data_IF_139833747643
#
_entry.id   IF_139833747643
#
_cell.length_a   1.000
_cell.length_b   1.000
_cell.length_c   1.000
_cell.angle_alpha   90.00
_cell.angle_beta   90.00
_cell.angle_gamma   90.00
#
_symmetry.space_group_name_H-M   'P 1'
#
loop_
_entity.id
_entity.type
_entity.pdbx_description
1 polymer ?
#
# COMPACT_ATOMS: atom_id res chain seq x y z
N UNK A 1 7.24 -61.63 -23.50
CA UNK A 1 7.87 -60.52 -24.32
C UNK A 1 8.61 -59.36 -24.46
N UNK A 2 9.80 -58.98 -24.64
CA UNK A 2 10.87 -59.67 -25.64
C UNK A 2 10.41 -59.70 -26.87
N UNK A 3 10.85 -59.45 -28.15
CA UNK A 3 12.55 -58.39 -27.67
C UNK A 3 12.01 -56.75 -27.36
N UNK A 4 12.93 -55.74 -27.72
CA UNK A 4 14.46 -55.42 -28.26
C UNK A 4 14.72 -54.18 -27.98
N UNK A 5 15.57 -53.44 -27.75
CA UNK A 5 17.25 -53.80 -29.17
C UNK A 5 17.54 -52.61 -29.29
N UNK A 6 18.50 -52.06 -29.53
CA UNK A 6 19.71 -50.48 -29.72
C UNK A 6 19.62 -50.78 -31.04
N UNK A 7 20.41 -49.31 -31.43
CA UNK A 7 21.84 -49.47 -31.46
C UNK A 7 22.28 -48.20 -30.47
N UNK A 8 23.82 -48.45 -29.86
CA UNK A 8 24.38 -47.09 -29.72
C UNK A 8 25.54 -46.92 -30.57
N UNK A 9 25.57 -45.88 -31.21
CA UNK A 9 27.43 -45.48 -31.40
C UNK A 9 27.88 -44.12 -30.68
N UNK A 10 29.34 -44.10 -30.80
CA UNK A 10 29.40 -42.70 -29.88
C UNK A 10 30.14 -41.55 -31.55
N UNK A 11 30.61 -40.34 -30.97
CA UNK A 11 31.43 -39.53 -31.48
C UNK A 11 32.33 -39.41 -30.85
N UNK A 12 33.49 -39.14 -30.73
CA UNK A 12 34.73 -38.66 -29.33
C UNK A 12 35.85 -37.73 -30.29
N UNK A 13 35.34 -36.18 -30.74
CA UNK A 13 36.31 -35.49 -31.27
C UNK A 13 37.10 -34.92 -29.97
N UNK A 14 37.93 -35.09 -29.69
CA UNK A 14 39.19 -34.40 -28.71
C UNK A 14 39.66 -33.33 -29.86
N UNK A 15 40.56 -32.45 -29.12
CA UNK A 15 40.75 -31.21 -29.80
C UNK A 15 41.80 -31.16 -30.87
N UNK A 16 41.63 -30.33 -31.88
CA UNK A 16 42.69 -29.47 -32.81
C UNK A 16 43.69 -28.93 -31.43
N UNK A 17 45.05 -29.02 -31.88
CA UNK A 17 45.65 -27.75 -31.29
C UNK A 17 46.14 -27.06 -32.27
N UNK A 18 46.33 -26.01 -32.50
CA UNK A 18 45.87 -25.02 -33.30
C UNK A 18 47.77 -24.09 -32.99
N UNK A 19 48.90 -23.99 -33.93
CA UNK A 19 49.71 -23.60 -33.55
C UNK A 19 50.22 -22.20 -32.58
N UNK A 20 51.02 -22.20 -31.96
CA UNK A 20 51.47 -20.51 -31.18
C UNK A 20 52.60 -19.86 -32.50
N UNK A 21 52.02 -18.66 -32.70
CA UNK A 21 52.75 -18.10 -33.41
C UNK A 21 53.84 -17.36 -33.01
N UNK A 22 55.03 -17.73 -33.62
CA UNK A 22 56.32 -16.84 -32.94
C UNK A 22 56.36 -15.33 -33.34
N UNK A 23 56.34 -14.65 -33.14
CA UNK A 23 56.02 -13.10 -33.37
C UNK A 23 56.66 -12.39 -32.22
N UNK A 24 57.77 -12.39 -32.05
CA UNK A 24 58.76 -11.41 -31.41
C UNK A 24 57.86 -10.33 -31.14
N UNK A 25 57.51 -9.43 -30.16
CA UNK A 25 56.43 -8.47 -29.75
C UNK A 25 57.29 -6.91 -30.44
N UNK A 26 56.75 -6.18 -31.04
CA UNK A 26 57.31 -4.83 -31.03
C UNK A 26 58.09 -4.18 -30.28
N UNK A 27 58.45 -3.48 -30.47
CA UNK A 27 59.41 -2.24 -28.93
C UNK A 27 58.13 -1.22 -28.81
N UNK A 28 58.42 -1.09 -27.52
CA UNK A 28 57.11 -0.01 -27.20
C UNK A 28 57.57 1.37 -27.59
N UNK A 29 56.49 2.16 -27.34
CA UNK A 29 57.10 3.21 -28.11
C UNK A 29 58.01 4.20 -27.28
N UNK A 30 58.65 5.74 -27.46
CA UNK A 30 59.43 6.11 -26.80
C UNK A 30 58.78 6.59 -25.76
N UNK A 31 59.15 6.78 -24.28
CA UNK A 31 58.77 7.89 -23.10
C UNK A 31 58.27 8.59 -23.08
N UNK A 32 57.02 9.51 -22.83
CA UNK A 32 56.90 10.63 -22.88
C UNK A 32 58.01 11.81 -22.46
N UNK A 33 58.33 12.70 -22.53
CA UNK A 33 59.39 13.92 -21.78
C UNK A 33 59.01 14.18 -20.25
N UNK A 34 59.89 14.35 -19.68
CA UNK A 34 59.03 14.52 -18.43
C UNK A 34 58.10 15.93 -17.92
N UNK A 35 57.53 15.99 -17.17
CA UNK A 35 56.57 17.51 -17.10
C UNK A 35 57.57 18.08 -16.61
N UNK A 36 57.73 19.61 -16.67
CA UNK A 36 58.54 20.80 -16.29
C UNK A 36 58.08 20.77 -14.49
N UNK A 37 58.80 21.31 -13.94
CA UNK A 37 58.92 21.48 -11.99
C UNK A 37 57.09 22.51 -12.59
N UNK A 38 56.20 22.27 -12.54
CA UNK A 38 54.95 23.48 -12.01
C UNK A 38 54.94 23.96 -10.31
N UNK A 39 55.23 24.78 -9.98
CA UNK A 39 54.99 25.50 -9.15
C UNK A 39 53.83 25.08 -8.23
N UNK A 40 53.94 24.06 -6.88
CA UNK A 40 53.56 23.72 -6.07
C UNK A 40 52.24 25.18 -5.64
N UNK A 41 51.00 24.68 -5.71
CA UNK A 41 50.03 25.48 -5.39
C UNK A 41 50.06 25.68 -3.90
N UNK A 42 49.87 26.77 -3.37
CA UNK A 42 49.55 27.07 -2.06
C UNK A 42 48.02 26.29 -1.43
N UNK A 43 48.18 25.66 -0.41
CA UNK A 43 46.86 24.80 0.20
C UNK A 43 45.46 25.64 0.52
N UNK A 44 44.49 25.25 -0.18
CA UNK A 44 43.54 25.89 -0.29
C UNK A 44 42.91 25.58 1.63
N UNK A 45 42.30 26.48 2.05
CA UNK A 45 42.20 26.52 3.55
C UNK A 45 41.27 25.40 3.50
N UNK A 46 41.47 24.61 4.83
CA UNK A 46 40.12 23.04 5.09
C UNK A 46 38.59 24.16 5.28
N UNK A 47 38.00 23.54 4.71
CA UNK A 47 36.35 23.66 4.98
C UNK A 47 36.37 23.39 6.65
N UNK A 48 35.61 24.89 6.77
CA UNK A 48 35.21 25.14 7.97
C UNK A 48 33.96 23.92 8.36
N UNK A 49 34.38 22.53 9.20
CA UNK A 49 33.35 22.00 9.50
C UNK A 49 31.99 22.39 9.65
N UNK A 50 30.88 22.28 9.52
CA UNK A 50 29.61 22.80 10.35
C UNK A 50 29.25 22.41 11.28
N UNK A 51 28.48 22.67 12.09
CA UNK A 51 28.63 21.47 13.55
C UNK A 51 27.70 20.62 13.00
N UNK A 52 27.94 19.22 13.61
CA UNK A 52 27.28 18.46 13.70
C UNK A 52 26.05 18.43 14.45
N UNK A 53 24.70 17.99 13.60
CA UNK A 53 23.50 18.09 14.20
C UNK A 53 23.45 18.20 15.61
N UNK A 54 23.13 18.60 16.69
CA UNK A 54 22.66 18.43 17.98
C UNK A 54 21.73 16.92 18.02
N UNK A 55 22.39 16.15 18.66
CA UNK A 55 21.66 14.91 18.98
C UNK A 55 19.97 15.47 19.83
N UNK A 56 18.90 16.05 19.09
CA UNK A 56 17.58 15.52 19.26
C UNK A 56 17.27 14.41 19.83
N UNK A 57 17.18 14.14 21.54
CA UNK A 57 16.18 13.09 21.97
C UNK A 57 15.03 12.13 20.85
N UNK A 58 15.07 11.36 20.36
CA UNK A 58 14.01 10.73 19.55
C UNK A 58 12.93 10.74 20.72
N UNK A 59 11.97 11.45 20.06
CA UNK A 59 10.27 11.07 20.64
C UNK A 59 9.70 10.74 21.50
N UNK A 60 9.53 10.35 22.40
CA UNK A 60 8.89 9.16 23.07
C UNK A 60 8.37 8.76 22.30
N UNK A 61 7.90 7.39 22.63
CA UNK A 61 6.56 6.57 21.35
C UNK A 61 5.22 7.05 21.89
N UNK A 62 5.05 7.42 23.31
CA UNK A 62 3.48 8.22 23.47
C UNK A 62 3.37 8.99 22.69
N UNK A 63 4.38 10.78 23.05
CA UNK A 63 4.12 12.02 22.38
C UNK A 63 3.96 11.93 21.08
N UNK A 64 5.19 10.91 20.20
CA UNK A 64 5.02 10.25 19.18
C UNK A 64 3.47 10.04 18.16
N UNK A 65 3.27 9.63 19.39
CA UNK A 65 1.79 8.87 19.10
C UNK A 65 0.70 9.69 18.67
N UNK A 66 0.46 10.91 19.72
CA UNK A 66 0.05 11.97 20.51
C UNK A 66 -0.03 12.74 19.28
N UNK A 67 1.55 13.15 18.57
CA UNK A 67 1.93 14.03 17.54
C UNK A 67 1.26 13.71 16.41
N UNK A 68 1.01 12.60 16.05
CA UNK A 68 0.48 12.18 14.68
C UNK A 68 -0.82 11.69 15.26
N UNK A 69 -1.41 11.56 16.23
CA UNK A 69 -3.14 11.71 16.31
C UNK A 69 -3.35 13.00 15.80
N UNK A 70 -2.79 13.98 16.16
CA UNK A 70 -3.09 15.67 16.24
C UNK A 70 -2.98 15.96 14.64
N UNK A 71 -1.83 15.43 14.20
CA UNK A 71 -1.42 15.58 12.82
C UNK A 71 -2.86 14.81 12.17
N UNK A 72 -3.21 13.92 12.51
CA UNK A 72 -4.54 13.45 11.52
C UNK A 72 -5.85 13.48 11.54
N UNK A 73 -6.22 14.39 12.79
CA UNK A 73 -7.42 14.83 13.01
C UNK A 73 -7.50 16.39 12.05
N UNK A 74 -6.15 17.38 11.91
CA UNK A 74 -6.46 18.10 11.36
C UNK A 74 -6.67 18.01 9.57
N UNK A 75 -6.25 16.42 9.41
CA UNK A 75 -6.10 16.34 7.76
C UNK A 75 -8.04 16.64 7.30
N UNK A 76 -7.97 17.22 6.70
CA UNK A 76 -9.50 17.18 6.08
C UNK A 76 -10.48 16.33 4.79
N UNK A 77 -11.60 16.53 5.65
CA UNK A 77 -12.15 14.99 5.48
C UNK A 77 -12.28 14.59 3.94
N UNK A 78 -12.16 15.49 2.41
CA UNK A 78 -11.81 15.62 0.96
C UNK A 78 -10.82 14.70 0.72
N UNK A 79 -9.55 14.48 1.90
CA UNK A 79 -8.61 13.99 1.05
C UNK A 79 -8.47 12.77 0.80
N UNK A 80 -7.89 12.21 -0.19
CA UNK A 80 -7.63 11.19 -0.58
C UNK A 80 -6.52 10.52 -0.54
N UNK A 81 -6.74 9.08 0.24
CA UNK A 81 -5.73 8.19 1.24
C UNK A 81 -5.37 7.45 -0.20
N UNK A 82 -3.90 6.35 -0.34
CA UNK A 82 -3.63 5.71 -0.63
C UNK A 82 -4.04 3.88 0.22
N UNK A 83 -4.27 3.53 -0.87
CA UNK A 83 -4.62 1.73 0.17
C UNK A 83 -3.67 1.29 1.18
N UNK A 84 -2.44 1.73 1.14
CA UNK A 84 -1.33 1.02 2.05
C UNK A 84 -1.88 1.78 3.40
N UNK A 85 -1.67 3.38 3.18
CA UNK A 85 -2.06 4.01 4.64
C UNK A 85 -3.24 3.69 4.94
N UNK A 86 -4.52 3.34 4.90
CA UNK A 86 -5.37 3.07 4.97
C UNK A 86 -5.50 1.30 5.79
N UNK A 87 -4.67 0.48 5.28
CA UNK A 87 -4.44 -0.87 5.54
C UNK A 87 -3.56 -0.48 6.45
N UNK A 88 -2.54 0.47 6.91
CA UNK A 88 -1.62 0.68 7.77
C UNK A 88 -2.66 1.49 9.15
N UNK A 89 -3.51 2.21 9.36
CA UNK A 89 -4.52 2.67 10.25
C UNK A 89 -5.78 1.89 10.44
N UNK A 90 -6.06 1.46 9.46
CA UNK A 90 -7.09 -0.10 10.08
C UNK A 90 -6.65 -1.00 10.86
N UNK A 91 -4.96 -1.15 10.51
CA UNK A 91 -4.32 -2.51 11.61
C UNK A 91 -4.23 -2.12 13.03
N UNK A 92 -3.79 -0.64 12.94
CA UNK A 92 -3.39 -0.41 14.26
C UNK A 92 -4.71 -0.27 15.02
N UNK A 93 -6.15 0.22 14.65
CA UNK A 93 -7.20 0.28 15.09
C UNK A 93 -7.65 -1.03 15.34
N UNK A 94 -7.12 -2.14 14.90
CA UNK A 94 -7.61 -3.62 14.97
C UNK A 94 -8.40 -3.82 14.03
N UNK A 95 -9.39 -3.10 13.12
CA UNK A 95 -10.05 -3.30 11.94
C UNK A 95 -9.34 -4.35 11.23
N UNK A 96 -10.11 -5.49 10.90
CA UNK A 96 -9.65 -5.92 9.67
C UNK A 96 -10.25 -6.23 8.22
N UNK A 97 -9.72 -6.18 7.15
CA UNK A 97 -10.44 -6.42 5.56
C UNK A 97 -9.96 -7.88 5.18
N UNK A 98 -10.99 -8.05 4.18
CA UNK A 98 -10.93 -8.83 3.38
C UNK A 98 -11.68 -8.99 1.63
N UNK A 99 -10.56 -9.02 0.65
CA UNK A 99 -10.27 -9.07 -0.68
C UNK A 99 -10.95 -10.55 -0.46
N UNK A 100 -12.05 -10.91 -1.68
CA UNK A 100 -12.35 -12.41 -2.33
C UNK A 100 -11.19 -12.39 -3.40
N UNK A 101 -10.81 -11.65 -4.33
CA UNK A 101 -10.00 -11.67 -5.08
C UNK A 101 -8.51 -11.64 -4.51
N UNK A 102 -8.78 -11.51 -3.50
CA UNK A 102 -6.93 -11.23 -2.43
C UNK A 102 -6.34 -10.33 -3.19
N UNK A 103 -6.58 -9.38 -3.41
CA UNK A 103 -5.95 -8.17 -4.06
C UNK A 103 -6.98 -6.71 -3.93
N UNK A 104 -6.28 -5.46 -4.14
CA UNK A 104 -6.25 -4.15 -3.93
C UNK A 104 -6.50 -2.99 -5.37
N UNK A 105 -6.71 -3.42 -6.58
CA UNK A 105 -6.58 -2.83 -7.41
C UNK A 105 -8.27 -2.44 -7.68
N UNK A 106 -8.22 -1.26 -7.66
CA UNK A 106 -9.59 -0.72 -7.71
C UNK A 106 -10.46 -0.97 -8.98
N UNK A 107 -9.54 -1.16 -10.07
CA UNK A 107 -10.24 -2.14 -11.31
C UNK A 107 -11.11 -3.15 -11.27
N UNK A 108 -10.76 -3.82 -10.23
CA UNK A 108 -11.16 -5.14 -10.24
C UNK A 108 -12.21 -5.76 -9.30
N UNK A 109 -13.28 -5.98 -9.73
CA UNK A 109 -14.61 -5.95 -9.02
C UNK A 109 -14.14 -6.87 -7.67
N UNK A 110 -13.46 -7.71 -7.28
CA UNK A 110 -13.36 -9.07 -6.53
C UNK A 110 -11.96 -8.01 -5.45
N UNK A 111 -11.33 -7.40 -5.85
CA UNK A 111 -10.50 -6.44 -5.06
C UNK A 111 -11.18 -6.21 -3.76
N UNK A 112 -10.70 -5.74 -2.82
CA UNK A 112 -10.71 -4.66 -2.08
C UNK A 112 -10.10 -3.43 -1.39
N UNK A 113 -10.17 -2.84 -2.13
CA UNK A 113 -9.78 -1.57 -2.43
C UNK A 113 -9.64 0.02 -1.61
N UNK A 114 -8.31 0.29 -1.09
CA UNK A 114 -8.96 1.78 -0.06
C UNK A 114 -8.24 2.84 -1.18
N UNK A 115 -7.44 2.80 -2.52
CA UNK A 115 -7.25 3.59 -2.99
C UNK A 115 -8.18 4.81 -3.45
N UNK A 116 -7.56 6.10 -3.10
CA UNK A 116 -8.72 7.51 -3.13
C UNK A 116 -9.99 7.34 -2.20
N UNK A 117 -10.08 6.47 -1.16
CA UNK A 117 -10.69 6.32 -0.39
C UNK A 117 -10.48 8.19 0.46
N UNK A 118 -11.61 8.78 1.00
CA UNK A 118 -11.55 9.86 1.94
C UNK A 118 -11.40 9.57 3.05
N UNK A 119 -10.41 10.11 3.94
CA UNK A 119 -10.15 9.96 5.22
C UNK A 119 -11.44 10.36 6.38
N UNK A 120 -12.28 11.48 5.86
CA UNK A 120 -13.42 11.56 6.54
C UNK A 120 -14.23 10.11 6.43
N UNK A 121 -14.24 9.33 5.35
CA UNK A 121 -14.74 7.69 4.94
C UNK A 121 -13.99 6.82 6.73
N UNK A 122 -12.58 7.13 6.30
CA UNK A 122 -11.90 6.54 7.98
C UNK A 122 -12.17 6.91 9.18
N UNK A 123 -11.92 8.12 9.24
CA UNK A 123 -12.70 8.62 10.37
C UNK A 123 -13.67 8.06 11.27
N UNK A 124 -15.08 8.16 10.16
CA UNK A 124 -16.40 7.56 10.19
C UNK A 124 -16.53 6.14 10.36
N UNK A 125 -15.61 5.63 9.51
CA UNK A 125 -15.69 4.00 9.95
C UNK A 125 -14.41 3.55 11.61
N UNK A 126 -13.38 4.16 12.14
CA UNK A 126 -13.40 4.17 13.35
C UNK A 126 -14.17 4.64 14.67
N UNK A 127 -14.78 5.58 14.41
CA UNK A 127 -15.63 6.24 15.08
C UNK A 127 -16.89 5.37 15.65
N UNK A 128 -17.40 4.45 14.15
CA UNK A 128 -18.23 3.84 14.34
C UNK A 128 -17.68 2.45 15.12
N UNK A 129 -16.09 1.69 14.74
CA UNK A 129 -15.68 0.80 15.37
C UNK A 129 -15.93 1.14 16.91
N UNK A 130 -15.21 1.91 17.63
CA UNK A 130 -15.41 2.76 18.93
C UNK A 130 -16.85 2.44 19.23
N UNK A 131 -17.71 3.08 19.13
CA UNK A 131 -18.98 3.12 19.31
C UNK A 131 -19.98 2.20 19.21
N UNK A 132 -19.29 1.55 18.61
CA UNK A 132 -20.11 -0.11 19.11
C UNK A 132 -19.66 -0.71 19.48
N UNK A 133 -18.03 -0.71 19.94
CA UNK A 133 -17.30 -1.51 20.77
C UNK A 133 -17.42 -3.10 19.66
N UNK A 134 -17.32 -3.32 18.60
CA UNK A 134 -17.66 -4.41 17.70
C UNK A 134 -16.02 -4.59 16.85
N UNK A 135 -15.84 -5.99 16.84
CA UNK A 135 -14.69 -6.37 15.92
C UNK A 135 -15.26 -6.07 14.47
N UNK A 136 -14.50 -5.78 13.83
CA UNK A 136 -15.11 -4.81 12.16
C UNK A 136 -13.97 -5.55 11.37
N UNK A 137 -14.55 -6.58 10.05
CA UNK A 137 -14.46 -6.08 9.01
C UNK A 137 -14.64 -5.87 7.48
N UNK A 138 -13.61 -4.93 6.95
CA UNK A 138 -13.98 -4.58 5.82
C UNK A 138 -14.42 -5.42 4.45
N UNK A 139 -15.07 -5.39 3.77
CA UNK A 139 -15.07 -6.13 2.79
C UNK A 139 -15.19 -5.95 1.41
N UNK A 140 -15.84 -4.31 1.33
CA UNK A 140 -15.46 -3.47 -0.18
C UNK A 140 -14.81 -2.12 0.05
N UNK A 141 -14.72 -1.12 -0.48
CA UNK A 141 -13.92 0.05 -0.33
C UNK A 141 -14.04 0.88 -1.50
N UNK A 142 -13.20 0.88 -2.79
CA UNK A 142 -13.43 1.89 -3.83
C UNK A 142 -13.69 1.12 -5.33
N UNK A 143 -13.23 0.02 -5.02
CA UNK A 143 -13.62 -0.44 -6.73
C UNK A 143 -14.54 -0.83 -7.29
N UNK A 144 -14.28 -1.14 -8.62
CA UNK A 144 -15.42 -1.10 -9.65
C UNK A 144 -16.14 -2.23 -9.89
N UNK A 145 -17.85 -1.66 -9.71
CA UNK A 145 -18.73 -2.63 -9.85
C UNK A 145 -19.97 -2.27 -9.30
N UNK A 146 -19.79 -1.30 -8.25
CA UNK A 146 -21.26 -0.21 -7.20
C UNK A 146 -21.84 0.63 -8.11
N UNK A 147 -22.97 0.78 -7.65
CA UNK A 147 -23.31 2.08 -8.33
C UNK A 147 -22.88 3.36 -8.32
N UNK A 148 -23.24 3.94 -9.35
CA UNK A 148 -22.29 5.78 -9.25
C UNK A 148 -23.31 6.56 -8.94
N UNK A 149 -22.67 7.50 -8.63
CA UNK A 149 -23.20 8.86 -7.85
C UNK A 149 -22.38 9.34 -7.10
N UNK A 150 -22.76 10.66 -6.66
CA UNK A 150 -21.53 11.76 -6.27
C UNK A 150 -21.20 10.73 -4.71
N UNK A 151 -22.22 10.27 -3.79
CA UNK A 151 -21.68 9.58 -2.54
C UNK A 151 -21.60 8.17 -3.30
N UNK A 152 -20.33 7.52 -3.28
CA UNK A 152 -20.28 6.40 -4.10
C UNK A 152 -18.78 5.49 -3.40
N UNK A 153 -18.95 4.19 -3.57
CA UNK A 153 -17.33 3.89 -3.65
C UNK A 153 -16.18 4.20 -4.45
N UNK A 154 -16.31 3.80 -5.74
CA UNK A 154 -15.46 4.65 -6.56
C UNK A 154 -15.03 6.04 -6.37
N UNK A 155 -16.45 6.92 -6.02
CA UNK A 155 -15.42 8.23 -4.90
C UNK A 155 -15.15 8.68 -3.75
N UNK A 156 -15.24 7.04 -2.82
CA UNK A 156 -14.22 7.17 -2.01
C UNK A 156 -15.09 7.79 -0.91
N UNK A 157 -16.63 7.62 -0.81
CA UNK A 157 -17.61 8.00 0.42
C UNK A 157 -18.07 7.14 1.50
N UNK A 158 -17.89 5.54 0.52
CA UNK A 158 -18.63 4.26 1.14
C UNK A 158 -17.56 3.63 1.75
N UNK A 159 -18.06 2.15 2.36
CA UNK A 159 -17.23 1.45 2.49
C UNK A 159 -18.58 0.06 3.09
N UNK A 160 -17.79 -1.37 2.52
CA UNK A 160 -18.87 -2.63 2.69
C UNK A 160 -18.02 -2.87 3.98
N UNK A 161 -18.65 -3.45 5.21
CA UNK A 161 -18.36 -4.35 5.77
C UNK A 161 -18.92 -5.26 6.00
N UNK A 162 -18.90 -6.76 6.75
CA UNK A 162 -19.04 -7.98 6.86
C UNK A 162 -19.86 -7.76 8.36
N UNK A 163 -21.63 -8.51 7.72
CA UNK A 163 -22.54 -8.71 9.04
C UNK A 163 -22.33 -9.32 9.93
N UNK A 164 -21.92 -9.14 11.02
CA UNK A 164 -21.56 -9.94 12.57
C UNK A 164 -23.00 -9.38 13.13
N UNK A 165 -23.07 -10.25 14.31
CA UNK A 165 -24.17 -10.11 15.38
C UNK A 165 -24.29 -9.35 16.26
N UNK A 166 -22.86 -8.60 16.28
CA UNK A 166 -22.45 -7.41 16.82
C UNK A 166 -23.11 -6.03 16.50
N UNK A 167 -22.09 -6.29 14.53
CA UNK A 167 -22.52 -4.78 14.19
C UNK A 167 -24.15 -5.10 13.34
N UNK A 168 -24.69 -6.13 13.08
CA UNK A 168 -26.42 -5.84 13.04
C UNK A 168 -27.26 -5.56 14.39
N UNK A 169 -26.62 -5.75 15.45
CA UNK A 169 -27.31 -5.36 16.64
C UNK A 169 -26.90 -3.90 16.56
N UNK A 170 -25.72 -3.32 16.38
CA UNK A 170 -25.04 -2.17 16.96
C UNK A 170 -25.91 -1.08 15.88
N UNK A 171 -26.02 -1.31 14.14
CA UNK A 171 -26.52 -0.53 13.63
C UNK A 171 -28.02 -0.14 13.76
N UNK A 172 -29.15 -1.53 14.05
CA UNK A 172 -30.36 -2.08 14.21
C UNK A 172 -31.09 -0.68 15.83
N UNK A 173 -29.58 -0.19 16.37
CA UNK A 173 -30.20 1.04 17.20
C UNK A 173 -30.58 1.92 17.14
N UNK A 174 -30.06 2.58 15.71
CA UNK A 174 -29.87 3.62 15.17
C UNK A 174 -31.59 4.08 14.56
N UNK A 175 -32.18 5.50 14.94
CA UNK A 175 -33.29 5.95 13.95
C UNK A 175 -33.07 5.02 12.63
N UNK A 176 -34.21 4.48 11.99
CA UNK A 176 -34.25 3.99 10.85
C UNK A 176 -34.85 4.97 9.87
N UNK A 177 -34.05 5.21 8.69
CA UNK A 177 -33.85 6.23 8.09
C UNK A 177 -34.53 5.88 6.40
N UNK A 178 -35.73 5.22 6.24
CA UNK A 178 -36.71 4.29 5.62
C UNK A 178 -35.99 3.86 5.10
N UNK A 179 -36.22 3.03 3.00
CA UNK A 179 -36.01 1.81 2.73
C UNK A 179 -35.83 2.06 1.35
N UNK A 180 -34.27 1.81 0.65
CA UNK A 180 -33.92 1.80 -0.60
C UNK A 180 -34.73 1.38 -1.72
N UNK A 181 -34.41 1.43 -2.90
CA UNK A 181 -35.57 0.80 -3.92
C UNK A 181 -35.24 -0.80 -4.01
N UNK A 182 -34.41 -0.47 -4.07
CA UNK A 182 -33.85 -2.42 -3.48
C UNK A 182 -34.51 -2.80 -2.37
N UNK A 183 -34.74 -2.71 -1.26
CA UNK A 183 -35.64 -3.37 -0.27
C UNK A 183 -34.43 -3.36 1.21
N UNK A 184 -33.17 -2.50 0.50
CA UNK A 184 -32.44 -2.27 2.09
C UNK A 184 -32.70 -1.32 3.13
N UNK A 185 -33.09 -1.96 4.16
CA UNK A 185 -33.42 -1.13 5.03
C UNK A 185 -32.50 -0.25 5.78
N UNK A 186 -32.47 1.36 5.44
CA UNK A 186 -31.61 2.05 5.85
C UNK A 186 -31.61 2.67 7.48
N UNK A 187 -30.51 2.79 8.06
CA UNK A 187 -30.53 3.29 9.73
C UNK A 187 -29.25 4.54 9.34
N UNK A 188 -29.54 5.06 10.31
CA UNK A 188 -28.89 6.82 10.07
C UNK A 188 -28.16 6.67 11.51
N UNK A 189 -26.74 7.17 12.11
CA UNK A 189 -26.43 7.52 13.01
C UNK A 189 -26.27 9.05 13.52
N UNK A 190 -26.07 9.26 14.55
CA UNK A 190 -26.27 11.14 15.17
C UNK A 190 -25.13 11.57 14.62
N UNK A 191 -23.71 11.55 13.84
CA UNK A 191 -22.96 12.10 13.09
C UNK A 191 -23.25 11.89 11.84
N UNK A 192 -24.29 11.52 11.13
CA UNK A 192 -25.09 11.42 10.04
C UNK A 192 -24.74 10.41 8.76
N UNK A 193 -24.08 9.24 9.58
CA UNK A 193 -23.42 8.00 8.55
C UNK A 193 -24.82 7.05 8.14
N UNK A 194 -24.98 6.80 7.01
CA UNK A 194 -26.66 6.41 6.44
C UNK A 194 -25.74 4.55 6.37
N UNK A 195 -26.45 3.61 6.61
CA UNK A 195 -26.51 2.35 6.86
C UNK A 195 -27.49 1.46 6.06
N UNK A 196 -27.00 0.59 5.01
CA UNK A 196 -28.04 0.29 4.35
C UNK A 196 -27.74 -1.20 4.28
N UNK A 197 -28.53 -2.10 5.24
CA UNK A 197 -28.57 -3.92 5.12
C UNK A 197 -28.63 -4.22 3.34
N UNK A 198 -27.41 -4.73 3.03
CA UNK A 198 -27.35 -5.77 1.48
C UNK A 198 -27.90 -7.02 2.05
N UNK A 199 -27.17 -7.75 1.10
CA UNK A 199 -27.55 -9.42 1.29
C UNK A 199 -26.83 -9.64 2.49
N UNK A 200 -25.49 -9.72 1.73
CA UNK A 200 -23.96 -10.35 2.63
C UNK A 200 -23.38 -9.21 2.91
N UNK A 201 -23.57 -8.04 2.95
CA UNK A 201 -22.71 -6.89 3.80
C UNK A 201 -23.51 -5.86 4.44
N UNK A 202 -23.09 -4.65 4.70
CA UNK A 202 -23.80 -3.52 5.49
C UNK A 202 -23.01 -2.06 4.00
N UNK A 203 -23.46 -1.94 3.69
CA UNK A 203 -23.14 -0.23 2.40
C UNK A 203 -23.11 0.43 3.48
N UNK A 204 -22.50 1.34 3.73
CA UNK A 204 -22.23 2.36 5.19
C UNK A 204 -21.49 3.88 4.12
N UNK A 205 -22.86 5.16 3.83
CA UNK A 205 -22.01 6.01 3.13
C UNK A 205 -21.96 7.06 4.49
N UNK A 206 -20.55 7.48 4.51
CA UNK A 206 -20.38 9.02 5.15
C UNK A 206 -19.87 9.81 3.97
N UNK A 207 -20.20 11.21 4.59
CA UNK A 207 -20.73 12.39 3.76
C UNK A 207 -19.87 13.20 4.18
#
# INVERSE_FOLDING_TARGET
MATSGGPVHPDASAPARDALPTGRPPAPPPLPPRPDSAMEPEPEPEPEQEPEPAYEPDPDPEAALEAVQGLTHDMPDSLRLRHRVVEDVLRVNGIGWRSTGRCSDRTIASCTSFENVRWGTIKGLLGFAESSGCEITVTGGTERGHAGGPYSHWNGYKLDIAPTACVDRAIRRYPPAGVRRDGARLYRSSDGALFAREKDHWDITFR
#
